data_IF_510903520873
#
_entry.id   IF_510903520873
#
_cell.length_a   1.000
_cell.length_b   1.000
_cell.length_c   1.000
_cell.angle_alpha   90.00
_cell.angle_beta   90.00
_cell.angle_gamma   90.00
#
_symmetry.space_group_name_H-M   'P 1'
#
loop_
_entity.id
_entity.type
_entity.pdbx_description
1 polymer ?
#
# COMPACT_ATOMS: atom_id res chain seq x y z
N UNK A 1 15.60 0.41 -12.42
CA UNK A 1 15.48 1.51 -11.93
C UNK A 1 16.85 1.44 -10.94
N UNK A 2 17.69 2.53 -10.76
CA UNK A 2 18.96 2.45 -10.08
C UNK A 2 19.51 3.62 -9.79
N UNK A 3 20.52 3.80 -8.60
CA UNK A 3 21.09 5.36 -8.70
C UNK A 3 22.12 4.84 -9.27
N UNK A 4 22.80 6.08 -10.10
CA UNK A 4 23.90 6.89 -10.79
C UNK A 4 24.70 6.92 -10.25
N UNK A 5 26.28 6.48 -10.05
CA UNK A 5 27.35 6.64 -9.49
C UNK A 5 27.70 8.30 -9.75
N UNK A 6 27.32 8.96 -10.50
CA UNK A 6 27.87 10.60 -11.10
C UNK A 6 26.84 11.44 -10.78
N UNK A 7 25.76 10.43 -9.79
CA UNK A 7 24.72 11.38 -9.33
C UNK A 7 23.63 11.66 -9.75
N UNK A 8 22.17 11.38 -9.27
CA UNK A 8 20.85 11.18 -9.52
C UNK A 8 20.73 9.57 -9.51
N UNK A 9 19.43 9.39 -10.62
CA UNK A 9 18.85 8.08 -10.22
C UNK A 9 17.49 7.96 -11.54
N UNK A 10 16.97 6.52 -11.62
CA UNK A 10 16.69 6.29 -12.68
C UNK A 10 15.37 5.58 -12.18
N UNK A 11 14.13 6.12 -12.05
CA UNK A 11 13.39 5.15 -11.56
C UNK A 11 11.79 4.54 -12.30
N UNK A 12 11.50 3.96 -12.65
CA UNK A 12 10.92 3.23 -13.72
C UNK A 12 9.29 2.79 -13.13
N UNK A 13 8.13 3.84 -14.08
CA UNK A 13 6.82 3.32 -13.09
C UNK A 13 6.53 2.55 -14.47
N UNK A 14 6.16 1.25 -14.08
CA UNK A 14 5.15 0.46 -15.28
C UNK A 14 3.73 -0.08 -14.79
N UNK A 15 2.81 -0.09 -15.50
CA UNK A 15 1.66 -0.80 -15.35
C UNK A 15 1.70 -2.40 -15.80
N UNK A 16 1.18 -3.30 -15.32
CA UNK A 16 0.67 -4.83 -15.75
C UNK A 16 -0.83 -5.09 -15.59
N UNK A 17 -1.47 -5.54 -16.70
CA UNK A 17 -2.74 -6.12 -16.70
C UNK A 17 -2.62 -7.47 -15.88
N UNK A 18 -4.03 -7.68 -15.36
CA UNK A 18 -4.10 -8.84 -14.55
C UNK A 18 -5.32 -8.88 -14.67
N UNK A 19 -5.84 -10.52 -14.56
CA UNK A 19 -7.16 -10.96 -14.59
C UNK A 19 -7.89 -10.63 -15.98
N UNK A 20 -7.26 -10.78 -17.20
CA UNK A 20 -8.25 -9.85 -18.52
C UNK A 20 -7.96 -11.62 -18.74
N UNK A 21 -7.99 -12.87 -18.43
CA UNK A 21 -8.21 -14.16 -19.83
C UNK A 21 -7.23 -14.21 -20.44
N UNK A 22 -6.25 -13.71 -20.58
CA UNK A 22 -5.09 -13.73 -21.46
C UNK A 22 -3.98 -14.50 -20.20
N UNK A 23 -3.32 -15.80 -21.07
CA UNK A 23 -2.53 -16.45 -20.23
C UNK A 23 -0.88 -15.39 -20.65
N UNK A 24 -0.99 -14.68 -21.89
CA UNK A 24 0.36 -13.92 -22.04
C UNK A 24 0.00 -12.89 -20.96
N UNK A 25 -0.76 -12.02 -20.49
CA UNK A 25 -0.77 -11.19 -19.37
C UNK A 25 -0.56 -11.52 -17.85
N UNK A 26 -1.29 -12.56 -17.55
CA UNK A 26 -0.43 -13.65 -16.62
C UNK A 26 1.01 -13.79 -16.17
N UNK A 27 1.49 -14.24 -17.59
CA UNK A 27 2.86 -14.75 -17.86
C UNK A 27 3.46 -13.14 -17.57
N UNK A 28 3.65 -12.37 -17.88
CA UNK A 28 4.11 -10.99 -17.58
C UNK A 28 4.41 -10.39 -16.51
N UNK A 29 3.32 -11.03 -16.16
CA UNK A 29 2.65 -10.50 -14.26
C UNK A 29 3.52 -11.07 -13.37
N UNK A 30 3.52 -12.37 -13.59
CA UNK A 30 4.56 -13.64 -12.71
C UNK A 30 5.43 -13.33 -12.84
N UNK A 31 6.33 -12.65 -14.21
CA UNK A 31 7.83 -12.37 -14.59
C UNK A 31 8.06 -11.45 -13.59
N UNK A 32 7.30 -10.38 -13.74
CA UNK A 32 7.40 -9.14 -13.34
C UNK A 32 7.40 -8.83 -11.40
N UNK A 33 6.51 -9.66 -11.02
CA UNK A 33 6.19 -9.74 -9.55
C UNK A 33 7.36 -9.90 -8.77
N UNK A 34 7.62 -9.40 -7.55
CA UNK A 34 8.43 -9.17 -6.61
C UNK A 34 10.00 -8.62 -7.42
N UNK A 35 10.09 -8.26 -8.60
CA UNK A 35 11.05 -7.49 -8.63
C UNK A 35 11.37 -5.66 -8.45
N UNK A 36 10.05 -5.30 -8.49
CA UNK A 36 9.86 -3.76 -8.37
C UNK A 36 10.22 -3.41 -6.71
N UNK A 37 10.35 -2.23 -6.82
CA UNK A 37 10.56 -1.75 -5.36
C UNK A 37 9.36 -1.52 -4.17
N UNK A 38 8.50 -0.66 -5.33
CA UNK A 38 7.04 -0.67 -4.91
C UNK A 38 5.88 -1.50 -6.18
N UNK A 39 5.00 -2.15 -5.34
CA UNK A 39 3.90 -2.54 -5.79
C UNK A 39 2.59 -2.02 -5.22
N UNK A 40 1.76 -1.72 -6.63
CA UNK A 40 0.45 -1.21 -6.01
C UNK A 40 -0.65 -2.03 -6.68
N UNK A 41 -1.35 -2.65 -6.34
CA UNK A 41 -2.09 -3.56 -6.70
C UNK A 41 -3.70 -3.03 -6.80
N UNK A 42 -4.31 -2.68 -7.50
CA UNK A 42 -6.10 -2.91 -7.52
C UNK A 42 -6.73 -4.04 -7.38
N UNK A 43 -7.99 -3.56 -6.46
CA UNK A 43 -8.93 -4.58 -6.28
C UNK A 43 -10.18 -4.15 -7.13
N UNK A 44 -10.46 -5.42 -8.63
CA UNK A 44 -12.16 -5.37 -8.92
C UNK A 44 -13.44 -5.27 -7.91
N UNK A 45 -13.21 -5.41 -7.16
CA UNK A 45 -13.93 -5.94 -6.09
C UNK A 45 -14.08 -5.06 -4.87
N UNK A 46 -13.16 -3.78 -4.74
CA UNK A 46 -13.33 -2.60 -4.02
C UNK A 46 -13.95 -1.39 -5.13
N UNK A 47 -13.39 -1.69 -6.29
CA UNK A 47 -14.09 -0.53 -7.66
C UNK A 47 -15.70 -0.54 -7.55
N UNK A 48 -16.17 -2.09 -7.46
CA UNK A 48 -17.33 -2.57 -7.73
C UNK A 48 -18.47 -2.22 -6.62
N UNK A 49 -17.56 -1.86 -5.60
CA UNK A 49 -17.70 -1.24 -4.25
C UNK A 49 -18.13 -0.11 -4.03
N UNK A 50 -17.78 0.55 -5.39
CA UNK A 50 -17.72 2.10 -5.04
C UNK A 50 -16.45 2.52 -4.02
N UNK A 51 -15.50 1.68 -3.57
CA UNK A 51 -14.48 2.26 -2.47
C UNK A 51 -13.14 2.74 -3.70
N UNK A 52 -12.67 3.97 -3.31
CA UNK A 52 -11.99 4.92 -4.16
C UNK A 52 -11.13 5.01 -2.89
N UNK A 53 -9.56 5.67 -3.23
CA UNK A 53 -8.98 4.45 -4.26
C UNK A 53 -9.11 3.21 -4.07
N UNK A 54 -9.51 2.23 -4.92
CA UNK A 54 -9.62 0.73 -5.27
C UNK A 54 -8.38 0.08 -4.61
N UNK A 55 -7.31 0.23 -4.27
CA UNK A 55 -6.44 -0.42 -3.35
C UNK A 55 -6.25 -1.63 -2.84
N UNK A 56 -5.47 -2.61 -3.43
CA UNK A 56 -5.43 -3.82 -2.05
C UNK A 56 -4.34 -3.98 -1.33
N UNK A 57 -4.91 -3.13 0.00
CA UNK A 57 -3.92 -2.84 1.10
C UNK A 57 -2.79 -3.92 1.49
N UNK A 58 -3.24 -5.12 1.21
CA UNK A 58 -2.41 -6.54 1.45
C UNK A 58 -1.60 -6.62 0.43
N UNK A 59 -2.00 -6.64 -0.44
CA UNK A 59 -0.66 -7.05 -1.64
C UNK A 59 -0.04 -6.20 -2.48
N UNK A 60 -0.35 -4.06 -1.56
CA UNK A 60 0.31 -3.28 -2.06
C UNK A 60 1.53 -3.18 -1.31
N UNK A 61 2.68 -2.91 -1.58
CA UNK A 61 3.86 -2.50 -0.49
C UNK A 61 4.97 -1.46 -1.12
N UNK A 62 5.70 -1.97 -0.26
CA UNK A 62 7.48 -1.15 -0.70
C UNK A 62 8.46 -1.51 -0.06
N UNK A 63 9.84 -2.04 -0.73
CA UNK A 63 10.86 -2.73 -0.26
C UNK A 63 11.39 -1.74 0.77
N UNK A 64 12.04 -1.92 1.86
CA UNK A 64 12.86 -1.17 2.34
C UNK A 64 12.03 0.08 3.26
N UNK A 65 10.88 -0.15 3.78
CA UNK A 65 10.02 0.79 3.89
C UNK A 65 10.75 2.19 4.97
N UNK A 66 11.68 1.57 5.82
CA UNK A 66 12.20 1.69 6.53
C UNK A 66 13.54 2.87 6.32
N UNK A 67 13.64 3.18 5.44
CA UNK A 67 14.55 4.28 4.22
C UNK A 67 13.37 4.89 3.74
N UNK A 68 12.43 5.45 4.25
CA UNK A 68 11.67 6.23 3.32
C UNK A 68 10.37 6.65 4.21
N UNK A 69 10.49 6.19 5.53
CA UNK A 69 9.59 6.77 6.64
C UNK A 69 10.24 7.01 7.63
N UNK A 70 9.52 7.54 8.48
CA UNK A 70 10.15 8.49 9.94
C UNK A 70 10.02 7.04 10.88
N UNK A 71 10.58 6.82 11.82
CA UNK A 71 10.51 6.03 12.83
C UNK A 71 9.01 5.77 13.66
N UNK A 72 8.50 7.36 13.65
CA UNK A 72 6.85 7.41 13.82
C UNK A 72 5.70 7.01 12.98
N UNK A 73 5.97 6.88 11.65
CA UNK A 73 5.58 6.69 10.45
C UNK A 73 5.23 5.16 9.95
N UNK A 74 6.56 4.42 10.53
CA UNK A 74 6.75 3.09 10.58
C UNK A 74 6.07 2.15 12.03
N UNK A 75 6.18 2.54 12.77
CA UNK A 75 5.43 1.85 13.83
C UNK A 75 4.03 2.30 13.65
N UNK A 76 3.32 3.43 13.24
CA UNK A 76 1.98 3.25 13.02
C UNK A 76 1.58 2.62 11.55
N UNK A 77 2.71 2.64 10.56
CA UNK A 77 2.11 1.87 9.35
C UNK A 77 2.13 0.15 10.17
N UNK A 78 3.14 -0.52 10.63
CA UNK A 78 3.32 -1.60 11.60
C UNK A 78 2.06 -1.99 12.31
N UNK A 79 1.81 -1.13 13.55
CA UNK A 79 0.31 -1.52 13.89
C UNK A 79 -0.88 -1.32 12.87
N UNK A 80 -1.07 -0.36 11.90
CA UNK A 80 -1.77 -1.06 10.96
C UNK A 80 -2.28 -2.35 10.29
N UNK A 81 -0.99 -2.92 9.91
CA UNK A 81 -0.93 -3.68 9.16
C UNK A 81 -1.53 -4.85 9.90
N UNK A 82 -1.35 -5.16 11.25
CA UNK A 82 -1.08 -5.69 13.02
C UNK A 82 -2.87 -5.65 13.08
N UNK A 83 -3.21 -4.96 12.69
CA UNK A 83 -4.98 -4.97 12.93
C UNK A 83 -5.41 -5.18 11.87
N UNK A 84 -5.05 -5.01 10.47
CA UNK A 84 -5.71 -5.33 9.31
C UNK A 84 -5.60 -6.57 8.97
N UNK A 85 -4.80 -7.78 9.70
CA UNK A 85 -4.35 -9.00 9.85
C UNK A 85 -5.17 -9.66 10.64
N UNK A 86 -5.93 -9.13 11.88
CA UNK A 86 -6.35 -10.08 12.89
C UNK A 86 -7.96 -9.85 12.03
N UNK A 87 -8.39 -8.86 11.74
CA UNK A 87 -10.28 -8.63 11.17
C UNK A 87 -10.28 -9.53 9.89
N UNK A 88 -9.40 -9.86 9.40
CA UNK A 88 -9.77 -11.05 8.30
C UNK A 88 -10.83 -10.47 6.75
N UNK A 89 -11.07 -9.51 7.14
CA UNK A 89 -11.63 -9.04 5.94
C UNK A 89 -11.20 -7.89 4.85
N UNK A 90 -10.35 -7.98 3.86
CA UNK A 90 -9.56 -7.16 3.11
C UNK A 90 -10.19 -5.96 2.72
N UNK A 91 -11.40 -5.93 2.32
CA UNK A 91 -12.60 -4.94 1.84
C UNK A 91 -12.75 -4.17 3.06
N UNK A 92 -13.34 -4.86 3.79
CA UNK A 92 -13.64 -3.82 4.87
C UNK A 92 -12.27 -2.68 5.56
N UNK A 93 -10.84 -3.24 5.39
CA UNK A 93 -9.96 -2.77 5.69
C UNK A 93 -9.34 -1.64 4.85
N UNK A 94 -10.00 -1.30 3.76
CA UNK A 94 -9.29 -0.61 2.86
C UNK A 94 -10.26 0.23 2.90
N UNK A 95 -11.74 0.14 3.14
CA UNK A 95 -12.34 1.47 3.50
C UNK A 95 -12.45 2.06 4.92
N UNK A 96 -12.38 1.18 5.79
CA UNK A 96 -11.67 1.57 7.22
C UNK A 96 -10.50 2.46 7.34
N UNK A 97 -9.48 1.84 6.54
CA UNK A 97 -8.09 2.59 6.35
C UNK A 97 -8.40 4.04 5.63
N UNK A 98 -9.16 4.73 4.53
CA UNK A 98 -9.62 5.46 3.73
C UNK A 98 -10.36 6.40 4.73
N UNK A 99 -11.26 5.85 5.42
CA UNK A 99 -12.57 6.41 6.50
C UNK A 99 -11.72 7.30 7.44
N UNK A 100 -10.80 6.52 7.57
CA UNK A 100 -9.74 6.77 8.91
C UNK A 100 -9.07 8.58 8.64
N UNK A 101 -8.31 7.65 6.83
CA UNK A 101 -7.73 9.06 6.35
C UNK A 101 -8.50 10.19 6.10
N UNK A 102 -9.43 9.87 6.04
CA UNK A 102 -10.22 11.00 4.89
C UNK A 102 -11.19 12.36 6.36
N UNK A 103 -10.49 11.80 7.71
CA UNK A 103 -10.70 12.42 8.97
C UNK A 103 -9.99 13.44 9.64
N UNK A 104 -8.59 13.57 8.76
CA UNK A 104 -7.23 13.98 9.16
C UNK A 104 -6.66 15.00 7.59
N UNK A 105 -5.95 16.21 7.73
CA UNK A 105 -5.62 16.73 7.09
C UNK A 105 -4.16 15.87 6.39
N UNK A 106 -3.93 15.83 6.85
CA UNK A 106 -2.10 15.08 6.80
C UNK A 106 -1.90 14.24 7.93
N UNK A 107 -1.25 13.91 6.93
CA UNK A 107 -0.26 12.33 7.52
C UNK A 107 0.18 12.64 9.02
N UNK A 108 0.93 13.81 9.59
CA UNK A 108 1.06 13.91 10.77
C UNK A 108 -0.07 13.62 11.62
N UNK A 109 -1.23 14.60 11.33
CA UNK A 109 -2.70 14.40 12.10
C UNK A 109 -2.81 12.94 12.37
N UNK A 110 -3.12 12.22 11.34
CA UNK A 110 -3.21 10.99 11.44
C UNK A 110 -2.69 10.20 12.05
N UNK A 111 -1.61 10.11 12.35
CA UNK A 111 0.09 9.57 12.96
C UNK A 111 -0.86 9.61 14.71
N UNK A 112 -0.91 11.34 14.94
CA UNK A 112 -1.26 11.68 16.55
C UNK A 112 -2.50 10.89 17.05
N UNK A 113 -3.80 11.02 15.82
CA UNK A 113 -4.86 10.53 16.22
C UNK A 113 -4.97 9.26 16.34
N UNK A 114 -4.28 8.27 15.63
CA UNK A 114 -4.05 6.99 15.41
C UNK A 114 -3.65 6.20 16.99
N UNK A 115 -2.12 6.69 17.16
CA UNK A 115 -1.86 6.96 18.30
C UNK A 115 -2.48 7.05 19.88
N UNK A 116 -3.19 8.20 19.44
CA UNK A 116 -4.16 8.55 20.94
C UNK A 116 -5.33 7.32 21.16
N UNK A 117 -5.75 6.44 20.31
CA UNK A 117 -6.46 5.81 20.11
C UNK A 117 -6.23 4.25 19.91
N UNK A 118 -5.26 3.97 19.82
CA UNK A 118 -4.96 2.60 19.72
C UNK A 118 -3.80 2.05 20.73
N UNK A 119 -2.56 3.34 21.31
CA UNK A 119 -2.01 3.58 21.82
C UNK A 119 -1.91 3.93 23.75
N UNK A 120 -3.24 4.08 24.10
CA UNK A 120 -3.57 4.56 25.47
C UNK A 120 -4.04 3.06 26.21
N UNK A 121 -3.08 2.65 26.45
CA UNK A 121 -3.04 2.16 28.08
C UNK A 121 -3.89 2.52 28.58
#
# INVERSE_FOLDING_TARGET
ARNIEEGGSLTILATALVETGSRMDDMIFEEFKGTGNMEVHLDRRLQERRIFPAIDVYKSGTRKEDLLLSKEELEVAFAIRKIMYKDGNADDVTENLINMLSKTKNNEEFIETFKKNNFKK
#
